data_IF_155590015871
#
_entry.id   IF_155590015871
#
_cell.length_a   1.000
_cell.length_b   1.000
_cell.length_c   1.000
_cell.angle_alpha   90.00
_cell.angle_beta   90.00
_cell.angle_gamma   90.00
#
_symmetry.space_group_name_H-M   'P 1'
#
loop_
_entity.id
_entity.type
_entity.pdbx_description
1 polymer ?
#
# COMPACT_ATOMS: atom_id res chain seq x y z
N UNK A 1 -20.32 11.92 -12.44
CA UNK A 1 -19.20 10.91 -13.23
C UNK A 1 -19.93 10.03 -13.47
N UNK A 2 -20.02 9.27 -14.73
CA UNK A 2 -20.84 7.98 -15.51
C UNK A 2 -19.51 7.13 -15.06
N UNK A 3 -20.50 5.79 -14.42
CA UNK A 3 -19.03 4.67 -14.03
C UNK A 3 -19.24 4.13 -15.31
N UNK A 4 -17.32 3.56 -15.54
CA UNK A 4 -17.44 2.44 -16.89
C UNK A 4 -18.06 1.61 -16.59
N UNK A 5 -18.36 0.56 -17.82
CA UNK A 5 -19.36 -0.75 -17.94
C UNK A 5 -18.16 -1.66 -17.28
N UNK A 6 -16.71 -1.86 -17.45
CA UNK A 6 -15.97 -2.80 -16.20
C UNK A 6 -16.35 -2.36 -14.99
N UNK A 7 -15.94 -1.51 -14.36
CA UNK A 7 -16.36 -1.02 -13.11
C UNK A 7 -17.65 -1.75 -12.64
N UNK A 8 -18.98 -1.30 -13.18
CA UNK A 8 -20.03 -2.21 -12.95
C UNK A 8 -20.20 -3.65 -13.38
N UNK A 9 -19.54 -4.46 -14.14
CA UNK A 9 -19.38 -5.62 -14.07
C UNK A 9 -18.94 -6.09 -12.62
N UNK A 10 -17.82 -5.73 -12.41
CA UNK A 10 -16.87 -6.24 -11.44
C UNK A 10 -17.65 -6.04 -10.04
N UNK A 11 -18.16 -4.68 -9.75
CA UNK A 11 -19.33 -5.30 -8.70
C UNK A 11 -20.45 -5.66 -8.54
N UNK A 12 -20.98 -6.31 -9.28
CA UNK A 12 -22.06 -6.58 -9.98
C UNK A 12 -21.58 -8.09 -9.39
N UNK A 13 -20.52 -9.09 -10.07
CA UNK A 13 -19.83 -10.61 -9.83
C UNK A 13 -19.91 -10.20 -8.25
N UNK A 14 -19.19 -9.46 -7.50
CA UNK A 14 -18.76 -9.84 -6.55
C UNK A 14 -19.49 -9.74 -5.37
N UNK A 15 -21.13 -8.24 -5.79
CA UNK A 15 -22.11 -8.93 -4.99
C UNK A 15 -23.10 -9.93 -5.14
N UNK A 16 -22.78 -10.79 -6.52
CA UNK A 16 -23.00 -12.13 -6.73
C UNK A 16 -22.65 -13.34 -5.72
N UNK A 17 -21.92 -13.14 -5.47
CA UNK A 17 -20.68 -13.92 -4.66
C UNK A 17 -20.93 -13.72 -3.59
N UNK A 18 -21.78 -12.43 -2.78
CA UNK A 18 -21.84 -12.45 -1.22
C UNK A 18 -20.63 -11.64 -0.87
N UNK A 19 -19.48 -11.50 -1.85
CA UNK A 19 -18.15 -10.74 -1.24
C UNK A 19 -18.53 -8.80 -1.42
N UNK A 20 -17.95 -8.69 -0.89
CA UNK A 20 -17.63 -7.17 -1.15
C UNK A 20 -16.87 -6.84 -2.17
N UNK A 21 -16.79 -5.99 -3.36
CA UNK A 21 -15.85 -5.52 -4.44
C UNK A 21 -14.19 -5.26 -3.80
N UNK A 22 -13.89 -5.07 -4.62
CA UNK A 22 -12.34 -5.09 -4.25
C UNK A 22 -12.07 -3.43 -4.99
N UNK A 23 -12.86 -2.80 -6.04
CA UNK A 23 -12.73 -1.24 -6.34
C UNK A 23 -14.70 -1.25 -6.46
N UNK A 24 -14.55 0.36 -6.31
CA UNK A 24 -15.82 0.63 -6.98
C UNK A 24 -16.94 0.61 -5.47
N UNK A 25 -15.70 0.94 -4.12
CA UNK A 25 -17.05 1.07 -3.33
C UNK A 25 -17.69 2.31 -2.97
N UNK A 26 -16.88 3.54 -3.52
CA UNK A 26 -17.95 4.85 -3.36
C UNK A 26 -19.42 4.47 -4.63
N UNK A 27 -19.18 3.56 -5.11
CA UNK A 27 -20.81 3.24 -5.51
C UNK A 27 -21.83 2.66 -4.70
N UNK A 28 -21.16 2.02 -3.68
CA UNK A 28 -21.83 1.21 -2.64
C UNK A 28 -21.83 1.19 -1.24
N UNK A 29 -21.17 2.30 -0.73
CA UNK A 29 -20.66 3.26 0.18
C UNK A 29 -21.86 3.84 0.66
N UNK A 30 -23.03 3.47 1.21
CA UNK A 30 -24.50 4.19 1.88
C UNK A 30 -24.02 4.27 3.20
N UNK A 31 -24.23 5.39 3.73
CA UNK A 31 -24.09 5.63 5.69
C UNK A 31 -22.50 5.57 6.02
N UNK A 32 -21.54 6.31 5.15
CA UNK A 32 -20.49 5.80 5.93
C UNK A 32 -19.70 7.45 5.80
N UNK A 33 -20.14 7.89 4.96
CA UNK A 33 -20.46 9.60 5.09
C UNK A 33 -19.87 9.96 6.58
N UNK A 34 -20.74 9.11 7.93
CA UNK A 34 -20.50 9.48 9.26
C UNK A 34 -19.12 9.65 9.79
N UNK A 35 -18.69 8.80 8.88
CA UNK A 35 -16.63 7.99 9.37
C UNK A 35 -16.07 8.70 8.51
N UNK A 36 -16.35 9.74 7.64
CA UNK A 36 -15.12 10.31 6.59
C UNK A 36 -14.53 10.96 7.66
N UNK A 37 -15.06 11.93 8.35
CA UNK A 37 -14.25 13.34 9.12
C UNK A 37 -13.01 12.75 9.95
N UNK A 38 -13.62 11.34 10.77
CA UNK A 38 -12.61 11.26 11.46
C UNK A 38 -11.54 10.18 11.02
N UNK A 39 -11.97 9.38 10.23
CA UNK A 39 -11.08 8.43 8.96
C UNK A 39 -9.95 9.54 8.15
N UNK A 40 -10.71 10.51 7.99
CA UNK A 40 -9.76 11.33 7.05
C UNK A 40 -8.58 12.24 7.93
N UNK A 41 -9.11 12.52 9.05
CA UNK A 41 -7.94 12.90 10.64
C UNK A 41 -6.66 12.19 10.78
N UNK A 42 -7.58 10.70 10.65
CA UNK A 42 -6.36 9.34 10.56
C UNK A 42 -5.02 9.47 9.51
N UNK A 43 -5.52 9.56 8.64
CA UNK A 43 -4.65 9.15 7.40
C UNK A 43 -3.68 10.83 7.02
N UNK A 44 -4.55 11.91 7.88
CA UNK A 44 -3.43 13.52 7.39
C UNK A 44 -2.75 12.98 9.08
N UNK A 45 -3.03 12.36 9.92
CA UNK A 45 -2.08 12.16 11.24
C UNK A 45 -0.93 11.23 10.61
N UNK A 46 -1.38 10.25 9.67
CA UNK A 46 -0.28 9.30 9.17
C UNK A 46 0.54 9.98 8.13
N UNK A 47 -0.30 10.88 7.05
CA UNK A 47 0.70 11.34 6.13
C UNK A 47 1.46 12.40 6.76
N UNK A 48 1.55 13.17 8.13
CA UNK A 48 2.06 13.82 8.61
C UNK A 48 3.73 12.91 9.17
N UNK A 49 3.43 11.76 9.12
CA UNK A 49 4.57 10.80 9.88
C UNK A 49 4.35 10.43 11.03
N UNK A 50 3.07 10.52 11.49
CA UNK A 50 2.33 9.94 12.82
C UNK A 50 1.93 7.96 12.45
N UNK A 51 1.44 7.91 13.25
CA UNK A 51 0.91 6.50 13.27
C UNK A 51 -0.14 6.66 13.85
N UNK A 52 -1.44 5.53 14.04
CA UNK A 52 -2.70 5.59 14.36
C UNK A 52 -3.14 3.85 14.48
N UNK A 53 -3.61 3.52 15.45
CA UNK A 53 -3.95 2.37 15.73
C UNK A 53 -5.67 2.54 16.01
N UNK A 54 -6.91 1.83 15.05
CA UNK A 54 -7.99 1.57 15.41
C UNK A 54 -8.83 0.19 14.97
N UNK A 55 -9.51 -0.38 16.44
CA UNK A 55 -10.38 -1.44 16.39
C UNK A 55 -11.91 -0.86 15.61
N UNK A 56 -12.07 -1.78 14.96
CA UNK A 56 -13.77 -1.45 14.21
C UNK A 56 -14.54 -2.72 14.74
N UNK A 57 -15.49 -2.64 15.73
CA UNK A 57 -16.31 -3.61 16.67
C UNK A 57 -17.79 -3.44 16.23
N UNK A 58 -18.42 -4.40 15.61
CA UNK A 58 -19.73 -4.56 15.41
C UNK A 58 -20.23 -5.81 15.10
N UNK A 59 -21.53 -6.38 14.77
CA UNK A 59 -22.17 -7.77 14.52
C UNK A 59 -22.09 -8.01 13.56
N UNK A 60 -22.22 -9.70 13.48
CA UNK A 60 -21.72 -10.31 12.00
C UNK A 60 -22.85 -9.40 10.86
N UNK A 61 -22.01 -9.27 9.87
CA UNK A 61 -22.74 -9.25 9.13
C UNK A 61 -23.51 -7.15 9.03
N UNK A 62 -22.40 -6.63 10.47
CA UNK A 62 -22.86 -4.87 10.41
C UNK A 62 -21.57 -3.97 9.46
N UNK A 63 -21.40 -4.89 8.06
CA UNK A 63 -20.22 -3.98 7.27
C UNK A 63 -18.83 -3.54 7.90
N UNK A 64 -18.42 -4.53 8.64
CA UNK A 64 -16.85 -4.03 9.32
C UNK A 64 -15.84 -4.39 8.29
N UNK A 65 -16.08 -5.44 7.70
CA UNK A 65 -15.26 -5.95 6.35
C UNK A 65 -15.67 -4.26 5.12
N UNK A 66 -16.58 -4.37 4.92
CA UNK A 66 -16.98 -3.78 4.04
C UNK A 66 -16.53 -1.49 4.45
N UNK A 67 -16.32 -1.54 5.85
CA UNK A 67 -15.69 0.02 6.02
C UNK A 67 -13.99 -0.52 6.27
N UNK A 68 -13.77 -1.28 6.22
CA UNK A 68 -11.73 -1.45 6.18
C UNK A 68 -11.58 -1.29 4.68
N UNK A 69 -12.29 -2.06 3.88
CA UNK A 69 -11.97 -1.76 2.60
C UNK A 69 -12.16 -0.51 1.97
N UNK A 70 -13.46 0.40 2.11
CA UNK A 70 -13.83 1.25 2.06
C UNK A 70 -12.34 2.53 2.46
N UNK A 71 -12.18 2.29 4.06
CA UNK A 71 -11.03 3.04 4.29
C UNK A 71 -9.79 2.91 3.90
N UNK A 72 -9.37 1.76 3.06
CA UNK A 72 -8.41 1.07 2.15
C UNK A 72 -8.41 2.06 0.96
N UNK A 73 -9.53 2.18 0.16
CA UNK A 73 -9.73 2.54 -1.28
C UNK A 73 -9.49 3.91 -0.89
N UNK A 74 -10.03 4.84 0.04
CA UNK A 74 -9.70 6.07 0.69
C UNK A 74 -8.53 6.62 0.16
N UNK A 75 -7.65 5.96 1.20
CA UNK A 75 -5.94 5.51 1.38
C UNK A 75 -5.73 5.67 0.45
N UNK A 76 -5.57 4.75 -0.77
CA UNK A 76 -4.98 4.65 -1.86
C UNK A 76 -5.32 5.80 -3.05
N UNK A 77 -6.33 6.24 -3.07
CA UNK A 77 -6.84 7.73 -3.31
C UNK A 77 -6.38 8.57 -3.21
N UNK A 78 -5.30 8.85 -1.69
CA UNK A 78 -4.47 9.60 -1.33
C UNK A 78 -3.02 9.28 -1.16
N UNK A 79 -2.69 8.29 -2.48
CA UNK A 79 -1.22 8.04 -2.57
C UNK A 79 -0.99 7.15 -1.63
N UNK A 80 -1.24 6.79 -0.22
CA UNK A 80 -1.02 5.67 0.56
C UNK A 80 -1.00 3.92 -0.45
N UNK A 81 0.36 3.99 0.19
CA UNK A 81 0.45 1.95 -0.01
C UNK A 81 -0.68 1.38 1.15
N UNK A 82 -1.25 0.44 1.18
CA UNK A 82 -2.33 0.01 2.09
C UNK A 82 -1.77 -1.62 1.61
N UNK A 83 -1.66 -2.90 2.69
CA UNK A 83 -1.99 -3.95 3.03
C UNK A 83 -2.83 -4.67 3.77
N UNK A 84 -3.94 -5.59 2.95
CA UNK A 84 -4.70 -5.86 3.81
C UNK A 84 -5.05 -7.56 4.01
N UNK A 85 -4.61 -7.99 5.70
CA UNK A 85 -4.80 -9.45 5.30
C UNK A 85 -6.33 -9.91 6.14
N UNK A 86 -6.57 -11.30 6.35
CA UNK A 86 -7.23 -11.67 7.29
C UNK A 86 -6.18 -12.39 8.69
N UNK A 87 -6.84 -11.93 9.77
CA UNK A 87 -6.16 -12.95 11.04
C UNK A 87 -6.77 -14.05 10.95
N UNK A 88 -6.03 -15.06 11.19
CA UNK A 88 -6.63 -16.52 11.24
C UNK A 88 -5.43 -16.97 12.40
N UNK A 89 -5.65 -18.65 13.39
CA UNK A 89 -4.97 -18.94 13.91
C UNK A 89 -3.61 -20.10 12.89
N UNK A 90 -4.61 -20.67 12.13
CA UNK A 90 -3.48 -21.07 10.91
C UNK A 90 -2.84 -20.48 9.53
N UNK A 91 -2.74 -18.99 9.32
CA UNK A 91 -2.34 -18.77 8.19
C UNK A 91 -1.59 -17.42 8.63
N UNK A 92 -2.24 -16.61 10.11
CA UNK A 92 -1.76 -15.41 9.93
C UNK A 92 -1.75 -14.91 11.92
N UNK A 93 -1.31 -16.47 12.80
CA UNK A 93 -1.31 -15.90 13.93
C UNK A 93 -0.70 -14.68 14.28
N UNK A 94 -1.21 -13.89 15.44
CA UNK A 94 -0.67 -12.68 16.06
C UNK A 94 0.53 -12.75 16.75
N UNK A 95 0.73 -14.21 17.25
CA UNK A 95 1.70 -14.89 17.97
C UNK A 95 3.06 -14.86 17.21
N UNK A 96 2.43 -15.04 15.74
CA UNK A 96 3.90 -14.98 14.63
C UNK A 96 3.90 -13.70 13.75
N UNK A 97 4.56 -13.00 14.81
CA UNK A 97 4.80 -11.21 13.95
C UNK A 97 5.62 -11.20 12.98
N UNK A 98 6.33 -11.95 12.21
CA UNK A 98 7.09 -12.14 11.57
C UNK A 98 5.93 -13.09 10.24
N UNK A 99 5.44 -13.76 10.34
CA UNK A 99 4.08 -14.19 9.24
C UNK A 99 3.37 -13.25 9.26
N UNK A 100 2.84 -12.37 10.32
CA UNK A 100 1.23 -11.33 9.98
C UNK A 100 2.28 -10.26 9.17
N UNK A 101 3.48 -9.77 9.43
CA UNK A 101 4.65 -8.83 8.97
C UNK A 101 4.90 -9.40 6.80
N UNK A 102 4.98 -10.39 6.95
CA UNK A 102 5.23 -10.64 5.11
C UNK A 102 4.09 -10.85 5.10
N UNK A 103 3.12 -11.09 5.41
CA UNK A 103 1.61 -11.43 4.66
C UNK A 103 1.11 -9.89 4.59
N UNK A 104 1.10 -9.11 5.28
CA UNK A 104 1.09 -7.69 4.68
C UNK A 104 1.87 -6.71 3.76
N UNK A 105 3.03 -7.15 3.69
CA UNK A 105 4.39 -7.07 2.53
C UNK A 105 3.92 -7.49 0.89
N UNK A 106 3.60 -9.19 1.17
CA UNK A 106 3.33 -9.99 0.26
C UNK A 106 1.65 -9.15 -0.19
N UNK A 107 0.39 -8.80 0.37
CA UNK A 107 -0.52 -8.15 0.31
C UNK A 107 -0.54 -6.44 -0.32
N UNK A 108 0.68 -6.24 -0.62
CA UNK A 108 0.89 -4.55 -0.54
C UNK A 108 0.10 -4.54 -1.71
N UNK A 109 -0.38 -2.91 -2.09
CA UNK A 109 -0.82 -2.80 -3.05
C UNK A 109 -0.93 -1.42 -2.92
N UNK A 110 -1.12 -0.53 -4.00
CA UNK A 110 -1.13 1.12 -4.22
C UNK A 110 -2.15 1.52 -4.96
N UNK A 111 -2.00 2.98 -5.98
CA UNK A 111 -3.08 3.15 -6.14
C UNK A 111 -2.66 3.19 -8.01
N UNK A 112 -1.42 2.36 -8.44
CA UNK A 112 -1.20 2.06 -9.75
C UNK A 112 -0.39 0.35 -9.62
N UNK A 113 -0.28 -0.19 -8.82
CA UNK A 113 -0.04 -1.25 -8.63
C UNK A 113 -1.04 -2.20 -7.85
N UNK A 114 -1.50 -3.68 -8.44
CA UNK A 114 -2.56 -4.05 -7.97
C UNK A 114 -1.91 -4.94 -6.43
N UNK A 115 -2.36 -6.20 -6.09
CA UNK A 115 -1.93 -6.93 -4.93
C UNK A 115 -0.96 -7.57 -5.65
N UNK A 116 0.32 -7.85 -4.41
CA UNK A 116 1.53 -7.92 -4.54
C UNK A 116 2.40 -7.33 -5.23
N UNK A 117 2.02 -5.75 -4.90
CA UNK A 117 2.67 -4.45 -5.74
C UNK A 117 4.47 -4.39 -5.10
N UNK A 118 4.63 -5.18 -4.16
CA UNK A 118 6.08 -4.76 -3.30
C UNK A 118 7.24 -4.76 -4.82
N UNK A 119 7.19 -5.81 -5.38
CA UNK A 119 8.09 -6.02 -5.88
C UNK A 119 7.87 -4.93 -7.65
N UNK A 120 6.87 -4.89 -7.95
CA UNK A 120 6.30 -3.63 -8.84
C UNK A 120 6.89 -2.23 -8.21
N UNK A 121 6.84 -1.59 -7.04
CA UNK A 121 6.89 -0.59 -6.37
C UNK A 121 8.59 -0.85 -6.28
N UNK A 122 9.60 -1.86 -6.09
CA UNK A 122 11.13 -1.78 -6.41
C UNK A 122 11.54 -1.81 -7.28
N UNK A 123 11.41 -2.14 -8.44
CA UNK A 123 11.81 -2.21 -9.55
C UNK A 123 11.19 -0.78 -10.18
N UNK A 124 9.91 -0.25 -9.93
CA UNK A 124 10.13 1.06 -10.06
C UNK A 124 10.74 2.29 -9.68
N UNK A 125 11.28 2.21 -8.40
CA UNK A 125 12.43 2.97 -7.85
C UNK A 125 13.62 2.46 -8.57
N UNK A 126 14.37 1.09 -8.57
CA UNK A 126 15.12 0.73 -9.59
C UNK A 126 15.79 1.70 -10.57
N UNK A 127 14.46 1.52 -11.62
CA UNK A 127 13.96 2.19 -12.70
C UNK A 127 14.04 3.94 -12.46
N UNK A 128 14.01 4.37 -11.81
CA UNK A 128 13.87 6.15 -11.13
C UNK A 128 15.37 6.69 -11.09
N UNK A 129 16.34 5.35 -9.90
CA UNK A 129 17.43 5.33 -9.75
C UNK A 129 18.44 5.69 -10.65
N UNK A 130 18.18 4.52 -12.05
CA UNK A 130 18.74 4.57 -13.12
C UNK A 130 18.81 5.62 -13.87
N UNK A 131 17.71 6.24 -14.05
CA UNK A 131 17.35 7.22 -14.88
C UNK A 131 17.98 8.85 -14.37
N UNK A 132 17.88 8.66 -12.91
CA UNK A 132 18.24 9.83 -12.10
C UNK A 132 20.03 10.03 -11.90
N UNK A 133 20.37 8.53 -12.08
CA UNK A 133 22.00 7.94 -12.58
C UNK A 133 22.52 8.93 -13.75
N UNK A 134 21.82 8.35 -14.95
CA UNK A 134 21.59 9.00 -16.23
C UNK A 134 21.80 10.64 -16.23
N UNK A 135 20.93 11.13 -16.06
CA UNK A 135 20.53 12.65 -15.62
C UNK A 135 21.73 13.15 -15.02
N UNK A 136 22.60 12.33 -13.97
CA UNK A 136 23.47 13.01 -13.12
C UNK A 136 24.81 13.07 -14.00
N UNK A 137 24.61 12.13 -15.38
CA UNK A 137 25.95 12.11 -15.94
C UNK A 137 26.48 10.46 -15.97
N UNK A 138 25.58 9.35 -15.73
CA UNK A 138 26.30 8.22 -15.88
C UNK A 138 26.02 7.70 -17.14
N UNK A 139 27.20 7.20 -18.27
CA UNK A 139 27.03 6.54 -19.63
C UNK A 139 25.64 5.57 -19.40
N UNK A 140 24.40 6.10 -20.42
CA UNK A 140 23.78 4.56 -20.21
C UNK A 140 23.88 3.19 -21.26
N UNK A 141 25.57 3.53 -21.91
CA UNK A 141 26.10 2.63 -22.68
C UNK A 141 27.14 1.91 -22.20
N UNK A 142 27.73 2.08 -21.02
CA UNK A 142 28.50 2.01 -19.97
C UNK A 142 27.95 1.01 -18.83
N UNK A 143 27.52 -0.31 -18.80
CA UNK A 143 26.68 -1.11 -18.01
C UNK A 143 27.30 -1.19 -16.38
N UNK A 144 28.86 -0.87 -16.41
CA UNK A 144 29.59 -1.03 -15.42
C UNK A 144 29.74 -0.03 -14.72
N UNK A 145 29.88 1.28 -15.18
CA UNK A 145 29.94 2.24 -14.88
C UNK A 145 28.78 2.99 -14.41
N UNK A 146 26.95 2.81 -15.30
CA UNK A 146 25.98 3.50 -14.86
C UNK A 146 25.72 2.43 -13.53
N UNK A 147 25.91 0.91 -13.16
CA UNK A 147 25.31 0.70 -12.15
C UNK A 147 25.94 0.56 -10.93
N UNK A 148 27.97 1.15 -10.78
CA UNK A 148 28.42 2.04 -9.93
C UNK A 148 27.94 2.82 -9.53
N UNK A 149 27.44 4.19 -10.44
CA UNK A 149 26.67 5.33 -10.40
C UNK A 149 25.16 5.44 -9.43
N UNK A 150 24.45 3.82 -9.91
CA UNK A 150 22.79 3.77 -9.27
C UNK A 150 23.34 3.13 -7.96
N UNK A 151 24.25 2.29 -7.37
CA UNK A 151 25.07 2.08 -6.56
C UNK A 151 25.07 2.98 -5.31
N UNK A 152 26.00 3.99 -5.87
CA UNK A 152 26.21 5.11 -5.30
C UNK A 152 25.05 6.34 -4.76
N UNK A 153 23.82 6.33 -5.92
CA UNK A 153 23.06 7.16 -5.59
C UNK A 153 22.07 6.43 -4.58
N UNK A 154 21.95 5.06 -4.51
CA UNK A 154 21.21 4.15 -3.77
C UNK A 154 21.42 3.97 -2.55
N UNK A 155 22.97 4.48 -2.06
CA UNK A 155 23.22 4.39 -0.80
C UNK A 155 23.14 5.64 -0.48
N UNK A 156 23.40 6.60 -1.28
CA UNK A 156 23.17 8.28 -0.61
C UNK A 156 21.55 8.41 -0.18
N UNK A 157 21.21 8.01 -0.75
CA UNK A 157 19.41 8.12 -0.80
C UNK A 157 19.16 7.18 1.15
N UNK A 158 19.82 5.79 1.00
CA UNK A 158 19.19 5.30 1.91
C UNK A 158 19.91 5.53 3.35
N UNK A 159 21.10 6.32 3.08
CA UNK A 159 21.78 6.74 4.15
C UNK A 159 20.80 8.26 4.86
N UNK A 160 19.70 8.54 3.91
CA UNK A 160 19.49 9.30 4.79
C UNK A 160 18.18 9.00 5.68
N UNK A 161 17.49 7.83 5.36
CA UNK A 161 16.36 7.44 5.44
C UNK A 161 17.18 5.98 7.09
N UNK A 162 18.31 5.84 7.02
CA UNK A 162 19.00 5.25 8.25
C UNK A 162 19.13 6.11 9.19
N UNK A 163 19.07 7.63 9.22
CA UNK A 163 19.31 8.22 10.30
C UNK A 163 17.62 8.64 10.96
N UNK A 164 16.78 8.38 10.53
CA UNK A 164 15.98 8.64 11.05
C UNK A 164 15.21 7.10 11.55
N UNK A 165 15.92 6.11 11.29
CA UNK A 165 15.55 4.82 11.73
C UNK A 165 16.59 3.45 11.62
N UNK A 166 17.14 3.68 12.73
CA UNK A 166 18.70 3.04 12.47
C UNK A 166 18.23 1.55 12.44
N UNK A 167 16.88 1.17 12.84
CA UNK A 167 16.54 -0.53 13.03
C UNK A 167 16.49 -0.91 11.61
N UNK A 168 16.56 0.10 10.08
CA UNK A 168 16.07 -0.02 8.96
C UNK A 168 17.77 -0.36 8.16
N UNK A 169 18.45 0.08 8.74
CA UNK A 169 20.12 0.47 8.17
C UNK A 169 20.37 -0.82 8.75
N UNK A 170 19.95 -1.95 9.75
CA UNK A 170 20.73 -2.82 10.08
C UNK A 170 20.44 -4.06 9.07
N UNK A 171 19.17 -4.02 8.47
CA UNK A 171 18.35 -4.65 8.03
C UNK A 171 18.63 -4.71 6.15
N UNK A 172 19.56 -3.51 5.83
CA UNK A 172 20.45 -3.52 4.88
C UNK A 172 21.77 -3.81 4.45
N UNK A 173 22.26 -3.83 5.41
CA UNK A 173 23.66 -4.26 5.46
C UNK A 173 23.78 -6.14 5.67
#
# INVERSE_FOLDING_TARGET
MAVSEQRRREVIDALRRGTVPYDGLDLLAVGLDRFEAATNAELDTVGAGGSVFKAVRGEYGSGKTFFSRWLVERARQRGFASGEMQISETETPLHRLETVYRRVVENLTTAEYPASAFRDVIDGWLFTLEQDAIVAGADANDEPALSAAVESLLNKRLALIARSTPAFATALR
#
